data_IF_657528026954
#
_entry.id   IF_657528026954
#
_cell.length_a   1.000
_cell.length_b   1.000
_cell.length_c   1.000
_cell.angle_alpha   90.00
_cell.angle_beta   90.00
_cell.angle_gamma   90.00
#
_symmetry.space_group_name_H-M   'P 1'
#
loop_
_entity.id
_entity.type
_entity.pdbx_description
1 polymer ?
#
# COMPACT_ATOMS: atom_id res chain seq x y z
N UNK A 1 -4.95 -19.95 -7.53
CA UNK A 1 -5.05 -18.29 -8.16
C UNK A 1 -5.61 -17.89 -7.11
N UNK A 2 -5.06 -16.45 -7.35
CA UNK A 2 -5.16 -15.19 -6.89
C UNK A 2 -6.76 -14.15 -6.97
N UNK A 3 -7.20 -14.04 -6.54
CA UNK A 3 -8.32 -12.72 -6.82
C UNK A 3 -8.24 -11.35 -5.71
N UNK A 4 -8.08 -10.47 -6.31
CA UNK A 4 -8.20 -9.30 -5.70
C UNK A 4 -9.57 -8.48 -5.64
N UNK A 5 -9.75 -7.92 -3.93
CA UNK A 5 -10.72 -7.26 -3.79
C UNK A 5 -10.70 -5.84 -3.16
N UNK A 6 -11.49 -5.02 -4.17
CA UNK A 6 -11.24 -3.80 -3.40
C UNK A 6 -11.99 -2.58 -4.78
N UNK A 7 -11.32 -1.11 -4.88
CA UNK A 7 -11.66 -0.70 -5.97
C UNK A 7 -10.17 0.32 -5.90
N UNK A 8 -10.03 0.84 -7.46
CA UNK A 8 -9.37 1.49 -7.98
C UNK A 8 -8.85 2.81 -7.23
N UNK A 9 -10.19 3.25 -6.55
CA UNK A 9 -9.74 4.62 -5.60
C UNK A 9 -8.98 4.89 -4.36
N UNK A 10 -8.80 2.97 -4.43
CA UNK A 10 -7.66 3.09 -2.94
C UNK A 10 -6.16 2.86 -3.47
N UNK A 11 -5.78 3.51 -2.91
CA UNK A 11 -4.08 3.81 -3.13
C UNK A 11 -3.06 2.00 -2.91
N UNK A 12 -3.71 1.57 -1.86
CA UNK A 12 -3.34 0.12 -1.57
C UNK A 12 -4.11 -0.66 -2.08
N UNK A 13 -5.30 -0.51 -2.34
CA UNK A 13 -5.76 -1.48 -4.00
C UNK A 13 -4.56 -1.41 -4.98
N UNK A 14 -4.52 -0.32 -5.63
CA UNK A 14 -3.53 -0.16 -6.52
C UNK A 14 -2.00 -0.82 -6.22
N UNK A 15 -1.22 -0.45 -4.94
CA UNK A 15 -0.14 -0.96 -4.51
C UNK A 15 -0.12 -2.50 -5.24
N UNK A 16 -0.97 -3.56 -4.18
CA UNK A 16 -1.30 -4.98 -4.39
C UNK A 16 -1.60 -5.18 -5.74
N UNK A 17 -2.47 -4.25 -6.43
CA UNK A 17 -2.59 -4.77 -8.40
C UNK A 17 -1.39 -4.72 -8.97
N UNK A 18 -0.26 -3.60 -8.96
CA UNK A 18 1.00 -3.14 -9.24
C UNK A 18 1.77 -4.55 -8.93
N UNK A 19 1.74 -4.54 -7.84
CA UNK A 19 2.45 -5.93 -6.88
C UNK A 19 2.43 -6.94 -7.76
N UNK A 20 1.16 -7.30 -7.99
CA UNK A 20 0.70 -8.95 -8.98
C UNK A 20 1.45 -8.65 -10.17
N UNK A 21 0.68 -7.71 -11.25
CA UNK A 21 1.19 -7.27 -12.28
C UNK A 21 3.04 -7.59 -12.64
N UNK A 22 3.87 -6.93 -11.53
CA UNK A 22 5.27 -6.70 -11.68
C UNK A 22 5.63 -8.54 -11.43
N UNK A 23 5.07 -8.23 -10.59
CA UNK A 23 5.38 -10.46 -10.43
C UNK A 23 4.90 -11.45 -10.66
N UNK A 24 4.59 -10.82 -12.71
CA UNK A 24 3.62 -11.55 -13.43
C UNK A 24 2.74 -12.53 -12.86
N UNK A 25 1.80 -12.29 -11.72
CA UNK A 25 1.13 -13.50 -11.05
C UNK A 25 -0.28 -12.98 -11.79
N UNK A 26 -1.01 -14.47 -12.42
CA UNK A 26 -2.47 -14.19 -12.69
C UNK A 26 -3.53 -14.18 -11.45
N UNK A 27 -4.30 -13.05 -12.08
CA UNK A 27 -5.25 -12.52 -10.99
C UNK A 27 -6.18 -12.21 -11.27
N UNK A 28 -7.55 -12.20 -10.75
CA UNK A 28 -8.61 -11.80 -10.84
C UNK A 28 -9.15 -10.66 -10.13
N UNK A 29 -10.25 -9.81 -10.63
CA UNK A 29 -10.31 -8.46 -9.83
C UNK A 29 -12.00 -8.52 -9.57
N UNK A 30 -11.82 -8.40 -8.60
CA UNK A 30 -13.47 -8.38 -8.33
C UNK A 30 -13.79 -7.01 -6.81
N UNK A 31 -14.83 -5.63 -8.03
CA UNK A 31 -15.17 -4.77 -7.48
C UNK A 31 -15.98 -4.81 -5.90
N UNK A 32 -15.30 -4.05 -4.60
CA UNK A 32 -15.96 -4.13 -3.41
C UNK A 32 -15.57 -2.65 -2.91
N UNK A 33 -16.53 -2.28 -2.30
CA UNK A 33 -16.52 -1.24 -1.60
C UNK A 33 -15.98 -1.42 0.04
N UNK A 34 -15.52 -0.70 0.81
CA UNK A 34 -15.37 -0.97 2.01
C UNK A 34 -16.98 -0.85 2.92
N UNK A 35 -17.22 -1.71 4.25
CA UNK A 35 -18.32 -1.61 4.75
C UNK A 35 -17.92 -2.31 6.07
N UNK A 36 -19.39 -2.24 7.07
CA UNK A 36 -19.37 -3.23 7.97
C UNK A 36 -19.94 -4.23 8.09
N UNK A 37 -20.28 -4.56 6.86
CA UNK A 37 -21.23 -6.24 6.98
C UNK A 37 -20.42 -7.36 7.59
N UNK A 38 -21.13 -8.05 8.43
CA UNK A 38 -20.66 -9.59 8.69
C UNK A 38 -20.18 -9.94 7.85
N UNK A 39 -20.74 -10.30 6.41
CA UNK A 39 -20.01 -11.25 5.44
C UNK A 39 -18.57 -10.22 4.91
N UNK A 40 -18.48 -8.99 4.90
CA UNK A 40 -17.45 -8.37 5.02
C UNK A 40 -15.88 -8.25 6.23
N UNK A 41 -17.11 -8.73 7.05
CA UNK A 41 -15.51 -8.51 8.39
C UNK A 41 -15.14 -9.56 8.51
N UNK A 42 -15.64 -10.63 7.98
CA UNK A 42 -15.17 -12.36 8.24
C UNK A 42 -13.94 -12.33 6.98
N UNK A 43 -14.10 -11.54 6.03
CA UNK A 43 -12.97 -11.39 5.18
C UNK A 43 -11.80 -10.38 5.21
N UNK A 44 -12.23 -9.39 5.61
CA UNK A 44 -11.33 -7.98 6.07
C UNK A 44 -11.97 -7.83 7.67
N UNK A 45 -11.21 -7.63 8.41
CA UNK A 45 -11.64 -7.38 10.22
C UNK A 45 -11.95 -6.49 10.35
N UNK A 46 -11.51 -5.10 9.42
CA UNK A 46 -11.84 -4.06 9.95
C UNK A 46 -12.93 -3.26 8.74
N UNK A 47 -13.31 -4.30 7.94
CA UNK A 47 -14.27 -4.06 6.51
C UNK A 47 -13.61 -3.00 5.86
N UNK A 48 -12.21 -3.01 5.62
CA UNK A 48 -11.50 -2.37 4.65
C UNK A 48 -11.07 -3.22 3.25
N UNK A 49 -10.30 -2.59 2.44
CA UNK A 49 -9.91 -3.18 0.92
C UNK A 49 -8.75 -2.95 0.96
N UNK A 50 -7.58 -3.38 0.36
CA UNK A 50 -7.96 -4.78 -0.47
C UNK A 50 -7.95 -5.86 0.59
N UNK A 51 -8.67 -6.75 0.25
CA UNK A 51 -7.93 -7.98 0.65
C UNK A 51 -7.79 -8.82 -0.54
N UNK A 52 -7.33 -10.08 -0.55
CA UNK A 52 -7.24 -11.21 -1.25
C UNK A 52 -7.93 -12.47 -1.02
N UNK A 53 -7.87 -13.35 -1.93
CA UNK A 53 -8.46 -14.84 -2.23
C UNK A 53 -7.64 -15.46 -2.37
N UNK A 54 -6.64 -16.39 -2.06
CA UNK A 54 -5.88 -17.42 -2.48
C UNK A 54 -6.47 -18.76 -1.73
N UNK A 55 -5.91 -19.74 -2.46
CA UNK A 55 -6.35 -21.35 -2.70
C UNK A 55 -5.65 -21.46 -1.14
N UNK A 56 -4.96 -20.65 -0.17
CA UNK A 56 -5.13 -20.96 1.21
C UNK A 56 -5.95 -20.21 2.39
N UNK A 57 -6.96 -19.23 1.62
CA UNK A 57 -7.52 -18.69 2.18
C UNK A 57 -8.07 -16.55 1.84
N UNK A 58 -8.53 -16.13 2.97
CA UNK A 58 -8.61 -14.54 2.44
C UNK A 58 -7.17 -14.35 3.72
N UNK A 59 -6.95 -13.07 2.78
CA UNK A 59 -6.08 -12.13 3.99
C UNK A 59 -6.31 -10.63 3.40
N UNK A 60 -5.89 -9.57 4.64
CA UNK A 60 -6.23 -8.44 4.53
C UNK A 60 -4.99 -7.61 4.82
N UNK A 61 -4.90 -6.21 5.22
CA UNK A 61 -3.82 -5.40 5.07
C UNK A 61 -2.82 -5.49 4.02
N UNK A 62 -2.90 -4.78 3.33
CA UNK A 62 -1.72 -4.31 1.98
C UNK A 62 -0.34 -5.28 2.60
N UNK A 63 0.08 -4.76 2.94
CA UNK A 63 1.47 -5.30 3.86
C UNK A 63 1.76 -6.09 3.84
N UNK A 64 0.99 -7.08 4.52
CA UNK A 64 0.97 -8.02 5.00
C UNK A 64 0.74 -9.12 3.52
N UNK A 65 -0.20 -8.52 2.93
CA UNK A 65 -0.69 -9.35 1.21
C UNK A 65 0.79 -9.61 0.51
N UNK A 66 1.29 -8.15 0.48
CA UNK A 66 2.64 -8.06 -0.57
C UNK A 66 3.59 -8.75 0.18
N UNK A 67 4.12 -9.16 1.56
CA UNK A 67 4.75 -10.11 2.33
C UNK A 67 4.47 -11.24 1.20
N UNK A 68 3.21 -11.57 1.50
CA UNK A 68 2.45 -13.26 1.08
C UNK A 68 3.18 -13.29 -0.40
N UNK A 69 2.69 -11.89 -1.13
CA UNK A 69 2.75 -12.76 -2.64
C UNK A 69 4.73 -12.99 -2.90
N UNK A 70 5.13 -12.11 -1.78
CA UNK A 70 6.91 -12.49 -1.99
C UNK A 70 7.38 -13.84 -1.82
N UNK A 71 6.91 -14.08 -0.85
CA UNK A 71 6.62 -15.70 0.12
C UNK A 71 6.31 -16.53 -0.77
N UNK A 72 5.02 -16.47 -1.33
CA UNK A 72 4.27 -17.55 -1.92
C UNK A 72 4.49 -17.74 -3.33
N UNK A 73 5.06 -16.62 -3.67
CA UNK A 73 5.18 -16.62 -5.50
C UNK A 73 6.39 -15.75 -5.91
N UNK A 74 7.86 -16.24 -5.34
CA UNK A 74 9.20 -16.21 -5.56
C UNK A 74 9.85 -15.55 -6.94
N UNK A 75 9.25 -16.03 -8.02
CA UNK A 75 9.53 -15.30 -9.16
C UNK A 75 9.37 -13.96 -9.05
N UNK A 76 10.08 -13.36 -10.33
CA UNK A 76 10.16 -11.89 -10.52
C UNK A 76 10.33 -11.26 -9.00
N UNK A 77 11.20 -11.45 -7.39
CA UNK A 77 11.19 -10.40 -6.37
C UNK A 77 11.31 -9.45 -6.33
N UNK A 78 9.93 -8.24 -5.39
CA UNK A 78 10.33 -6.70 -5.69
C UNK A 78 10.71 -6.35 -4.75
N UNK A 79 11.67 -7.14 -3.49
CA UNK A 79 12.61 -7.42 -2.32
C UNK A 79 14.00 -7.26 -2.90
N UNK A 80 14.79 -6.54 -2.69
CA UNK A 80 16.06 -7.13 -2.47
C UNK A 80 16.57 -8.30 -1.75
N UNK A 81 17.22 -9.49 -2.14
CA UNK A 81 17.70 -10.49 -1.47
C UNK A 81 18.66 -10.47 -0.32
N UNK A 82 19.69 -9.63 0.04
CA UNK A 82 20.73 -8.84 0.97
C UNK A 82 19.61 -8.97 2.17
N UNK A 83 19.23 -9.32 3.45
CA UNK A 83 18.71 -9.21 4.40
C UNK A 83 18.46 -7.60 4.81
N UNK A 84 19.92 -6.47 5.00
CA UNK A 84 19.85 -5.61 5.55
C UNK A 84 19.14 -4.85 3.97
N UNK A 85 19.72 -4.58 2.74
CA UNK A 85 18.52 -4.40 1.71
C UNK A 85 17.03 -4.21 1.89
N UNK A 86 16.63 -5.54 2.07
CA UNK A 86 15.35 -5.90 1.68
C UNK A 86 14.45 -4.89 3.26
N UNK A 87 15.04 -5.27 4.19
CA UNK A 87 14.88 -3.90 5.29
C UNK A 87 15.13 -2.69 4.93
N UNK A 88 15.66 -2.20 4.38
CA UNK A 88 15.83 -0.77 3.56
C UNK A 88 14.68 -0.47 2.78
N UNK A 89 14.04 -1.80 2.13
CA UNK A 89 12.81 -1.27 1.65
C UNK A 89 11.83 -1.32 2.68
N UNK A 90 11.61 -1.91 3.74
CA UNK A 90 10.32 -2.03 4.29
C UNK A 90 10.98 -0.55 5.19
N UNK A 91 11.52 0.21 4.95
CA UNK A 91 11.92 0.91 6.33
C UNK A 91 11.06 2.24 5.00
N UNK A 92 11.65 1.87 3.87
CA UNK A 92 11.03 3.40 2.96
C UNK A 92 9.67 3.22 2.82
N UNK A 93 8.92 1.78 2.72
CA UNK A 93 7.20 1.47 2.89
C UNK A 93 6.81 2.29 3.91
N UNK A 94 7.36 1.65 5.30
CA UNK A 94 6.63 1.87 6.64
C UNK A 94 6.66 3.90 6.65
N UNK A 95 7.66 4.59 6.09
CA UNK A 95 7.71 5.79 5.87
C UNK A 95 7.10 6.07 5.42
N UNK A 96 6.56 5.96 3.91
CA UNK A 96 5.90 6.25 3.27
C UNK A 96 4.37 6.41 3.54
N UNK A 97 3.93 5.43 4.13
CA UNK A 97 2.77 4.71 4.49
C UNK A 97 2.29 5.62 5.59
N UNK A 98 3.28 5.15 6.74
CA UNK A 98 2.45 5.81 8.24
C UNK A 98 2.95 7.50 8.46
N UNK A 99 3.73 8.43 7.26
CA UNK A 99 4.11 9.60 7.60
C UNK A 99 3.96 10.23 6.43
N UNK A 100 3.30 9.90 5.68
CA UNK A 100 3.16 10.63 4.14
C UNK A 100 1.38 10.43 3.87
N UNK A 101 0.87 8.95 3.48
CA UNK A 101 -0.27 8.64 3.23
C UNK A 101 -1.30 8.17 4.09
N UNK A 102 -1.12 7.77 5.72
CA UNK A 102 -1.82 8.15 6.69
C UNK A 102 -1.90 8.93 7.05
N UNK A 103 -1.39 10.42 6.53
CA UNK A 103 -1.18 11.40 7.18
C UNK A 103 -2.52 12.46 6.10
N UNK A 104 -1.80 12.17 5.17
CA UNK A 104 -2.79 12.32 3.77
C UNK A 104 -4.53 12.44 4.15
N UNK A 105 -4.59 11.07 4.76
CA UNK A 105 -5.99 10.50 4.50
C UNK A 105 -7.12 11.34 5.05
N UNK A 106 -6.41 11.98 6.60
CA UNK A 106 -7.14 12.68 7.29
C UNK A 106 -7.84 14.34 6.21
N UNK A 107 -7.67 14.22 5.10
CA UNK A 107 -8.12 15.24 4.25
C UNK A 107 -9.18 14.98 3.12
N UNK A 108 -8.85 13.35 3.19
CA UNK A 108 -9.97 12.46 1.96
C UNK A 108 -11.27 13.31 2.08
N UNK A 109 -11.75 13.36 3.25
CA UNK A 109 -12.90 13.32 3.67
C UNK A 109 -13.80 14.80 3.07
N UNK A 110 -12.60 15.84 2.50
CA UNK A 110 -12.52 17.18 1.77
C UNK A 110 -12.50 16.41 0.42
N UNK A 111 -11.57 16.24 0.17
CA UNK A 111 -10.91 15.51 -1.46
C UNK A 111 -12.18 14.93 -2.01
N UNK A 112 -12.48 14.09 -1.80
CA UNK A 112 -13.24 13.21 -2.41
C UNK A 112 -14.81 12.99 -1.98
N UNK A 113 -14.99 13.02 -0.68
CA UNK A 113 -16.47 12.82 -0.20
C UNK A 113 -17.50 13.94 -0.33
N UNK A 114 -16.53 15.38 -0.54
CA UNK A 114 -17.55 16.79 -0.24
C UNK A 114 -17.72 17.21 1.05
N UNK A 115 -17.33 16.59 2.18
CA UNK A 115 -16.80 17.07 3.68
C UNK A 115 -16.22 18.64 3.87
N UNK A 116 -16.07 19.13 4.71
CA UNK A 116 -15.10 20.00 5.35
C UNK A 116 -14.23 19.41 6.43
N UNK A 117 -12.91 20.04 5.98
CA UNK A 117 -11.99 19.43 7.21
C UNK A 117 -11.60 20.95 7.74
N UNK A 118 -11.57 20.80 9.23
CA UNK A 118 -11.08 22.25 9.87
C UNK A 118 -9.67 23.04 9.15
N UNK A 119 -9.88 24.09 9.45
CA UNK A 119 -8.14 24.35 9.29
C UNK A 119 -7.26 24.29 10.12
N UNK A 120 -7.56 23.87 11.48
CA UNK A 120 -6.57 22.98 12.33
C UNK A 120 -6.33 21.85 11.70
N UNK A 121 -7.20 21.01 11.45
CA UNK A 121 -6.50 19.93 10.71
C UNK A 121 -5.81 19.78 9.43
N UNK A 122 -5.80 21.09 8.84
CA UNK A 122 -4.97 21.32 7.22
C UNK A 122 -3.82 21.39 7.80
N UNK A 123 -3.98 22.44 8.50
CA UNK A 123 -2.16 23.11 9.10
C UNK A 123 -1.52 21.79 9.76
N UNK A 124 -2.31 21.05 10.27
CA UNK A 124 -1.14 19.76 11.18
C UNK A 124 -0.69 19.12 10.35
N UNK A 125 -2.07 18.43 9.37
CA UNK A 125 -1.92 17.68 8.56
C UNK A 125 -0.50 18.28 7.07
N UNK A 126 -0.62 19.31 7.14
CA UNK A 126 0.69 19.98 5.74
C UNK A 126 1.73 19.99 6.76
N UNK A 127 1.73 20.57 7.99
CA UNK A 127 3.57 20.44 8.68
C UNK A 127 3.59 18.70 8.62
N UNK A 128 2.53 18.04 9.55
CA UNK A 128 3.54 16.50 9.41
C UNK A 128 3.77 15.98 7.77
N UNK A 129 2.70 15.90 6.67
CA UNK A 129 3.61 16.01 5.19
C UNK A 129 4.54 16.02 5.42
N UNK A 130 4.86 17.49 5.39
CA UNK A 130 6.37 18.49 4.81
C UNK A 130 7.17 17.64 5.59
N UNK A 131 7.33 17.30 6.90
CA UNK A 131 8.20 16.85 8.02
C UNK A 131 8.09 14.81 7.92
N UNK A 132 7.30 14.34 7.13
CA UNK A 132 6.84 13.20 6.68
C UNK A 132 8.13 13.03 5.23
N UNK A 133 7.53 13.96 3.66
CA UNK A 133 8.33 14.01 2.76
C UNK A 133 9.87 14.12 3.00
N UNK A 134 10.24 15.05 3.99
CA UNK A 134 11.55 15.40 3.98
C UNK A 134 12.49 14.57 4.65
N UNK A 135 12.09 13.75 5.64
CA UNK A 135 12.20 12.60 6.10
C UNK A 135 12.53 11.31 5.09
N UNK A 136 11.66 10.88 4.16
CA UNK A 136 11.49 10.03 2.91
C UNK A 136 12.69 10.35 2.06
N UNK A 137 12.67 11.48 2.04
CA UNK A 137 13.51 12.56 0.70
C UNK A 137 15.34 11.79 0.91
N UNK A 138 15.51 11.67 2.44
CA UNK A 138 16.88 11.00 2.74
C UNK A 138 16.88 10.03 2.70
N UNK A 139 16.19 8.86 2.49
CA UNK A 139 16.46 7.57 1.98
C UNK A 139 16.01 7.73 0.22
N UNK A 140 15.70 8.37 -0.11
CA UNK A 140 15.39 8.39 -1.54
C UNK A 140 17.02 8.22 -2.18
N UNK A 141 17.40 7.21 -3.68
CA UNK A 141 18.62 7.47 -4.53
C UNK A 141 18.09 8.06 -5.66
N UNK A 142 17.20 7.86 -6.32
CA UNK A 142 16.51 8.20 -7.04
C UNK A 142 17.27 7.72 -8.27
N UNK A 143 17.94 6.77 -8.73
CA UNK A 143 18.85 6.43 -9.69
C UNK A 143 18.15 5.17 -10.34
N UNK A 144 17.38 4.88 -11.00
CA UNK A 144 16.06 5.76 -11.57
C UNK A 144 14.98 5.64 -10.55
N UNK A 145 15.49 4.31 -9.60
CA UNK A 145 14.04 4.09 -9.01
C UNK A 145 13.86 4.30 -7.46
N UNK A 146 13.33 4.44 -6.37
CA UNK A 146 13.21 5.29 -5.37
C UNK A 146 14.44 4.86 -4.33
N UNK A 147 14.57 3.67 -4.12
CA UNK A 147 16.16 2.99 -3.93
C UNK A 147 17.79 2.59 -4.37
N UNK A 148 17.57 2.94 -5.92
CA UNK A 148 19.10 2.71 -6.49
C UNK A 148 18.38 2.62 -8.18
N UNK A 149 18.84 1.31 -8.80
CA UNK A 149 19.37 0.93 -9.96
C UNK A 149 17.82 0.11 -9.97
N UNK A 150 17.01 -0.50 -9.45
CA UNK A 150 16.45 -1.43 -9.47
C UNK A 150 15.39 -1.03 -8.84
N UNK A 151 14.07 -1.57 -9.79
CA UNK A 151 12.52 -1.39 -9.44
C UNK A 151 12.43 -2.59 -8.05
N UNK A 152 11.43 -2.07 -7.14
CA UNK A 152 11.16 -2.88 -5.80
C UNK A 152 10.19 -2.63 -5.12
N UNK A 153 9.18 -3.36 -3.78
CA UNK A 153 8.42 -3.10 -3.30
C UNK A 153 7.67 -1.49 -2.90
N UNK A 154 9.38 -0.78 -3.08
CA UNK A 154 9.17 0.80 -3.17
C UNK A 154 8.98 1.49 -3.75
N UNK A 155 8.78 1.38 -5.13
CA UNK A 155 8.21 1.60 -6.09
C UNK A 155 7.36 1.43 -6.65
N UNK A 156 6.69 0.43 -5.98
CA UNK A 156 4.89 -0.22 -6.11
C UNK A 156 4.07 0.95 -5.02
N UNK A 157 4.77 1.38 -4.20
CA UNK A 157 3.95 2.06 -3.30
C UNK A 157 4.32 3.60 -3.50
N UNK A 158 5.29 4.02 -3.84
CA UNK A 158 5.43 5.38 -4.32
C UNK A 158 5.08 6.37 -5.51
#
# INVERSE_FOLDING_TARGET
MVTLYGSAISNYYNKIKLALMEKEIAFLEELVLPNQDEAMLKLSPLGKIPYIKSDDGYLSESQAILEYLEDAFPANPLYPAKAFERSKCREFIQHLELNVELIARRLYAETFFGRTVSQEIKDEVGAKITAGLTGLARLMKLSPYALGNRFTAADVIA
#
